data_IF_939640707264
#
_entry.id   IF_939640707264
#
_cell.length_a   1.000
_cell.length_b   1.000
_cell.length_c   1.000
_cell.angle_alpha   90.00
_cell.angle_beta   90.00
_cell.angle_gamma   90.00
#
_symmetry.space_group_name_H-M   'P 1'
#
loop_
_entity.id
_entity.type
_entity.pdbx_description
1 polymer ?
#
# COMPACT_ATOMS: atom_id res chain seq x y z
N UNK A 1 -0.92 -24.92 14.41
CA UNK A 1 -0.62 -24.15 13.76
C UNK A 1 -0.89 -22.01 14.54
N UNK A 2 -2.05 -21.77 15.36
CA UNK A 2 -2.23 -20.23 15.79
C UNK A 2 -2.02 -20.57 17.01
N UNK A 3 -1.66 -21.57 17.68
CA UNK A 3 -0.97 -21.47 19.17
C UNK A 3 0.24 -21.73 18.76
N UNK A 4 0.81 -21.85 18.02
CA UNK A 4 2.55 -21.66 17.77
C UNK A 4 2.82 -20.38 17.27
N UNK A 5 2.47 -19.30 16.32
CA UNK A 5 2.18 -18.27 16.19
C UNK A 5 2.02 -17.28 16.62
N UNK A 6 1.08 -17.15 18.15
CA UNK A 6 0.65 -16.91 19.09
C UNK A 6 2.41 -16.34 20.24
N UNK A 7 3.36 -17.68 19.67
CA UNK A 7 4.46 -18.17 20.63
C UNK A 7 5.81 -16.87 19.71
N UNK A 8 5.47 -16.43 18.67
CA UNK A 8 6.92 -16.37 18.00
C UNK A 8 6.50 -14.72 17.58
N UNK A 9 4.69 -14.62 17.48
CA UNK A 9 4.68 -13.04 17.19
C UNK A 9 4.81 -11.98 18.73
N UNK A 10 5.10 -10.82 18.30
CA UNK A 10 4.25 -9.78 19.96
C UNK A 10 2.78 -10.10 19.89
N UNK A 11 2.50 -9.54 21.34
CA UNK A 11 0.84 -9.75 21.32
C UNK A 11 0.29 -8.76 20.79
N UNK A 12 -0.61 -8.85 19.59
CA UNK A 12 -1.08 -8.36 18.89
C UNK A 12 -0.70 -7.91 17.50
N UNK A 13 0.54 -8.60 17.20
CA UNK A 13 0.70 -8.53 16.27
C UNK A 13 0.92 -9.87 15.09
N UNK A 14 0.30 -9.98 13.90
CA UNK A 14 0.20 -11.11 13.20
C UNK A 14 1.38 -11.00 11.71
N UNK A 15 1.86 -10.54 11.88
CA UNK A 15 3.75 -10.45 11.06
C UNK A 15 4.95 -10.42 12.10
N UNK A 16 6.10 -10.55 10.94
CA UNK A 16 7.70 -10.45 11.64
C UNK A 16 8.10 -9.30 11.77
N UNK A 17 8.68 -8.34 12.26
CA UNK A 17 9.05 -7.41 12.34
C UNK A 17 10.28 -7.22 12.73
N UNK A 18 11.03 -6.59 11.56
CA UNK A 18 12.60 -6.61 11.78
C UNK A 18 13.14 -5.62 12.88
N UNK A 19 11.82 -4.70 13.23
CA UNK A 19 11.96 -3.88 14.30
C UNK A 19 10.95 -3.59 15.30
N UNK A 20 10.99 -4.18 16.84
CA UNK A 20 9.91 -4.34 17.60
C UNK A 20 8.98 -2.94 18.06
N UNK A 21 10.11 -1.44 17.79
CA UNK A 21 8.85 -0.44 17.99
C UNK A 21 8.71 0.31 16.87
N UNK A 22 8.65 -0.34 15.81
CA UNK A 22 8.10 -0.04 13.87
C UNK A 22 6.84 -0.95 13.88
N UNK A 23 6.13 -0.19 14.90
CA UNK A 23 3.97 -1.17 14.68
C UNK A 23 3.76 -0.87 13.24
N UNK A 24 2.65 -1.44 13.05
CA UNK A 24 2.09 -1.16 11.48
C UNK A 24 1.62 0.06 11.75
N UNK A 25 0.98 0.75 13.15
CA UNK A 25 0.28 2.03 13.42
C UNK A 25 1.68 3.00 13.08
N UNK A 26 3.10 2.20 13.39
CA UNK A 26 3.78 3.56 12.29
C UNK A 26 4.30 3.46 11.23
N UNK A 27 3.92 2.21 10.91
CA UNK A 27 3.89 2.77 9.25
C UNK A 27 2.56 3.05 8.61
N UNK A 28 1.34 3.05 8.84
CA UNK A 28 0.25 3.36 8.60
C UNK A 28 0.32 4.97 8.68
N UNK A 29 1.25 5.39 9.72
CA UNK A 29 1.19 7.17 10.45
C UNK A 29 2.26 7.46 9.26
N UNK A 30 3.25 7.19 8.66
CA UNK A 30 4.22 7.06 7.72
C UNK A 30 3.68 7.90 6.67
N UNK A 31 1.94 6.86 5.84
CA UNK A 31 1.21 7.12 4.89
C UNK A 31 0.63 7.97 4.96
N UNK A 32 -0.10 8.60 5.80
CA UNK A 32 -0.85 9.17 6.61
C UNK A 32 -0.10 10.55 6.43
N UNK A 33 0.59 10.80 7.27
CA UNK A 33 1.74 12.13 7.50
C UNK A 33 2.01 12.50 6.53
N UNK A 34 2.87 11.68 5.12
CA UNK A 34 2.89 12.23 3.92
C UNK A 34 2.15 12.59 2.83
N UNK A 35 1.06 12.46 3.45
CA UNK A 35 -0.28 12.66 2.32
C UNK A 35 -0.54 11.40 1.72
N UNK A 36 0.28 10.36 1.39
CA UNK A 36 0.46 9.38 0.64
C UNK A 36 -1.20 8.24 0.35
N UNK A 37 -1.69 8.43 1.76
CA UNK A 37 -2.91 7.72 1.50
C UNK A 37 -3.92 8.30 2.22
N UNK A 38 -5.32 8.29 1.96
CA UNK A 38 -6.33 8.60 3.04
C UNK A 38 -7.02 7.08 3.57
N UNK A 39 -7.72 6.84 4.49
CA UNK A 39 -7.81 5.24 5.29
C UNK A 39 -9.34 5.82 5.58
N UNK A 40 -10.20 5.01 4.99
CA UNK A 40 -11.52 5.26 5.77
C UNK A 40 -11.90 3.89 6.08
N UNK A 41 -12.31 3.70 7.42
CA UNK A 41 -12.68 2.38 8.02
C UNK A 41 -13.88 2.08 7.90
N UNK A 42 -14.28 1.23 7.64
CA UNK A 42 -15.83 0.82 7.89
C UNK A 42 -16.09 -0.71 9.33
N UNK A 43 -16.75 -0.39 10.16
CA UNK A 43 -16.87 -0.76 11.05
C UNK A 43 -18.31 -2.04 10.69
N UNK A 44 -18.51 -3.12 11.45
CA UNK A 44 -19.89 -3.78 11.45
C UNK A 44 -20.81 -2.72 11.90
N UNK A 45 -21.98 -3.24 11.44
CA UNK A 45 -23.20 -2.48 11.92
C UNK A 45 -23.75 -2.58 13.41
N UNK A 46 -23.61 -4.01 13.63
CA UNK A 46 -24.08 -4.52 14.71
C UNK A 46 -23.16 -4.75 15.85
N UNK A 47 -21.78 -4.65 15.37
CA UNK A 47 -20.48 -4.25 16.58
C UNK A 47 -19.49 -3.09 15.91
N UNK A 48 -19.99 -2.10 16.39
CA UNK A 48 -18.87 -0.42 16.00
C UNK A 48 -17.54 -0.61 16.02
N UNK A 49 -17.39 -1.66 17.07
CA UNK A 49 -15.57 -1.10 17.17
C UNK A 49 -14.64 -2.39 16.64
N UNK A 50 -16.03 -3.21 15.96
CA UNK A 50 -14.73 -4.24 14.72
C UNK A 50 -15.26 -3.62 13.20
N UNK A 51 -13.61 -3.21 13.28
CA UNK A 51 -13.26 -2.85 11.38
C UNK A 51 -13.49 -4.12 10.88
N UNK A 52 -14.39 -4.16 9.89
CA UNK A 52 -14.49 -5.32 8.71
C UNK A 52 -13.56 -4.93 7.86
N UNK A 53 -13.52 -3.80 6.93
CA UNK A 53 -12.76 -3.30 6.23
C UNK A 53 -12.18 -1.76 6.14
N UNK A 54 -11.43 -1.74 5.32
CA UNK A 54 -11.01 -0.67 5.17
C UNK A 54 -10.29 0.15 3.84
N UNK A 55 -11.04 0.88 3.41
CA UNK A 55 -10.73 1.77 1.94
C UNK A 55 -9.89 2.66 2.26
N UNK A 56 -8.99 2.38 1.12
CA UNK A 56 -7.36 2.83 0.80
C UNK A 56 -7.81 3.77 -0.09
N UNK A 57 -7.16 5.02 -0.22
CA UNK A 57 -7.46 6.20 -1.04
C UNK A 57 -5.96 6.24 -1.42
N UNK A 58 -5.03 5.98 -2.33
CA UNK A 58 -3.77 6.34 -2.76
C UNK A 58 -4.11 7.69 -3.43
N UNK A 59 -3.32 8.65 -2.70
CA UNK A 59 -2.77 9.90 -3.47
C UNK A 59 -1.76 10.62 -4.44
N UNK A 60 -0.65 10.00 -3.42
CA UNK A 60 0.25 10.31 -4.72
C UNK A 60 1.47 9.33 -3.58
N UNK A 61 2.40 8.76 -4.44
CA UNK A 61 3.61 7.80 -3.99
C UNK A 61 5.34 8.51 -4.20
N UNK A 62 5.65 8.75 -3.16
CA UNK A 62 6.73 9.89 -3.16
C UNK A 62 7.99 8.86 -3.39
N UNK A 63 8.96 9.28 -4.70
CA UNK A 63 9.95 9.15 -5.18
C UNK A 63 11.28 9.34 -4.60
N UNK A 64 12.45 8.58 -4.67
CA UNK A 64 13.73 9.23 -4.13
C UNK A 64 13.92 10.70 -4.47
N UNK A 65 13.80 11.20 -5.49
CA UNK A 65 14.03 12.14 -5.77
C UNK A 65 13.17 13.52 -5.54
N UNK A 66 11.63 12.94 -4.94
CA UNK A 66 11.07 13.97 -4.45
C UNK A 66 11.55 14.01 -2.66
N UNK A 67 11.70 12.89 -2.39
CA UNK A 67 11.94 12.60 -0.76
C UNK A 67 13.19 13.67 -0.33
N UNK A 68 14.37 13.60 -1.86
CA UNK A 68 15.52 14.99 -1.23
C UNK A 68 16.61 13.76 -1.03
N UNK A 69 17.95 14.73 -1.38
CA UNK A 69 19.24 14.05 -0.64
C UNK A 69 19.57 14.13 0.69
N UNK A 70 19.99 13.45 1.65
CA UNK A 70 20.29 12.22 1.72
C UNK A 70 18.92 11.49 1.94
N UNK A 71 18.76 10.29 1.17
CA UNK A 71 17.20 9.48 1.04
C UNK A 71 17.14 8.91 2.95
N UNK A 72 18.62 8.43 3.32
CA UNK A 72 18.85 8.63 4.86
C UNK A 72 18.27 9.52 5.88
N UNK A 73 18.24 10.65 5.69
CA UNK A 73 17.85 11.81 6.18
C UNK A 73 16.46 11.86 6.98
N UNK A 74 16.36 11.71 8.33
CA UNK A 74 14.77 11.52 8.91
C UNK A 74 14.11 12.83 8.97
N UNK A 75 13.02 12.67 8.47
CA UNK A 75 11.76 13.75 8.71
C UNK A 75 11.44 13.24 9.86
N UNK A 76 10.82 13.94 10.56
CA UNK A 76 9.36 14.02 11.63
C UNK A 76 8.51 13.92 10.77
N UNK A 77 7.28 13.43 12.20
CA UNK A 77 6.36 13.43 11.86
C UNK A 77 5.66 14.39 12.48
N UNK A 78 4.46 15.50 11.54
CA UNK A 78 3.68 16.79 11.88
C UNK A 78 3.05 16.48 13.46
N UNK A 79 2.89 15.63 13.91
CA UNK A 79 2.25 14.89 14.98
C UNK A 79 2.93 14.29 15.98
N UNK A 80 2.79 14.12 17.50
CA UNK A 80 3.84 13.42 18.42
C UNK A 80 3.68 11.90 18.07
N UNK A 81 4.31 11.09 18.05
CA UNK A 81 4.55 9.43 18.01
C UNK A 81 5.76 9.36 18.84
N UNK A 82 5.53 7.87 19.55
CA UNK A 82 6.50 7.22 20.19
C UNK A 82 7.95 7.32 19.39
N UNK A 83 8.14 6.75 18.49
CA UNK A 83 9.05 7.02 17.14
C UNK A 83 8.74 8.56 16.32
N UNK A 84 10.02 9.37 16.91
CA UNK A 84 9.38 10.95 16.04
C UNK A 84 9.92 10.84 14.63
N UNK A 85 10.60 9.79 14.19
CA UNK A 85 11.27 10.05 12.94
C UNK A 85 11.38 8.26 12.46
N UNK A 86 11.43 9.35 10.81
CA UNK A 86 11.45 8.08 9.94
C UNK A 86 11.80 8.49 8.50
N UNK A 87 12.82 7.81 7.83
CA UNK A 87 13.63 8.02 6.20
C UNK A 87 12.49 7.90 5.07
N UNK A 88 12.92 7.64 4.19
CA UNK A 88 12.62 6.97 2.61
C UNK A 88 12.28 5.23 2.63
N UNK A 89 13.44 4.73 3.59
CA UNK A 89 13.64 3.37 3.38
C UNK A 89 12.43 2.99 4.63
N UNK A 90 11.68 3.51 5.88
CA UNK A 90 10.73 3.36 6.18
C UNK A 90 9.46 3.53 5.32
N UNK A 91 9.54 4.91 4.64
CA UNK A 91 8.45 4.80 3.97
C UNK A 91 8.52 3.96 2.88
N UNK A 92 9.39 3.27 2.26
CA UNK A 92 8.88 1.95 1.44
C UNK A 92 8.28 0.98 1.89
N UNK A 93 9.18 0.70 2.95
CA UNK A 93 8.85 -0.21 4.06
C UNK A 93 7.27 0.26 4.67
N UNK A 94 6.86 1.31 4.89
CA UNK A 94 5.29 1.60 5.31
C UNK A 94 4.47 1.18 4.32
N UNK A 95 4.15 0.91 2.68
CA UNK A 95 3.84 0.78 1.90
C UNK A 95 3.61 -1.30 2.35
N UNK A 96 4.34 -1.90 2.93
CA UNK A 96 4.30 -3.29 3.06
C UNK A 96 3.91 -3.60 4.64
N UNK A 97 3.86 -2.64 5.14
CA UNK A 97 3.35 -3.29 6.65
C UNK A 97 2.13 -2.64 6.75
N UNK A 98 1.92 -1.62 6.60
CA UNK A 98 0.66 -0.79 6.87
C UNK A 98 -0.96 -1.74 6.70
N UNK A 99 -0.66 -2.41 5.49
CA UNK A 99 -1.89 -3.42 5.64
C UNK A 99 -1.59 -5.10 5.79
N UNK A 100 -0.95 -5.07 6.72
CA UNK A 100 -0.69 -6.21 7.60
C UNK A 100 -1.58 -6.29 8.82
N UNK A 101 -2.59 -5.13 8.81
CA UNK A 101 -3.72 -5.43 9.85
C UNK A 101 -4.60 -6.29 9.67
N UNK A 102 -5.20 -6.75 10.78
CA UNK A 102 -6.24 -7.79 10.86
C UNK A 102 -6.98 -7.64 11.76
N UNK A 103 -8.16 -7.54 11.90
CA UNK A 103 -9.05 -7.51 12.94
C UNK A 103 -9.07 -8.40 14.31
N UNK A 104 -10.03 -8.73 15.38
CA UNK A 104 -9.87 -9.67 15.79
C UNK A 104 -10.56 -10.98 15.87
N UNK A 105 -10.95 -10.74 14.53
CA UNK A 105 -11.64 -12.19 14.21
C UNK A 105 -10.61 -12.83 12.73
N UNK A 106 -9.36 -12.36 12.61
CA UNK A 106 -8.50 -12.64 11.54
C UNK A 106 -9.47 -12.49 9.89
N UNK A 107 -9.98 -11.26 9.86
CA UNK A 107 -11.01 -11.72 8.41
C UNK A 107 -11.08 -10.18 8.22
N UNK A 108 -10.20 -9.39 8.63
CA UNK A 108 -9.87 -7.83 7.94
C UNK A 108 -9.90 -7.50 6.39
N UNK A 109 -9.89 -6.81 5.81
CA UNK A 109 -10.16 -6.82 4.08
C UNK A 109 -9.62 -5.31 3.70
N UNK A 110 -8.41 -4.97 2.92
CA UNK A 110 -8.30 -3.99 2.50
C UNK A 110 -9.25 -3.46 1.06
N UNK A 111 -9.43 -2.25 0.58
CA UNK A 111 -9.92 -2.17 -0.79
C UNK A 111 -9.10 -0.86 -1.20
N UNK A 112 -8.31 -0.82 -2.25
CA UNK A 112 -7.39 0.16 -2.56
C UNK A 112 -8.23 1.07 -4.01
N UNK A 113 -8.37 1.76 -3.68
CA UNK A 113 -8.39 2.97 -5.18
C UNK A 113 -7.49 4.03 -5.12
N UNK A 114 -7.23 4.64 -6.42
CA UNK A 114 -6.62 6.12 -7.09
C UNK A 114 -7.42 7.05 -6.59
N UNK A 115 -6.73 8.06 -5.81
CA UNK A 115 -8.00 9.14 -5.45
C UNK A 115 -7.98 10.03 -6.95
N UNK A 116 -8.93 10.50 -7.39
CA UNK A 116 -9.38 11.49 -8.43
C UNK A 116 -7.99 12.94 -8.65
N UNK A 117 -7.74 13.04 -7.33
CA UNK A 117 -6.54 14.35 -7.51
C UNK A 117 -5.39 13.57 -7.25
N UNK A 118 -4.87 12.21 -7.58
CA UNK A 118 -3.71 11.99 -7.97
C UNK A 118 -3.29 12.57 -9.32
N UNK A 119 -1.85 13.30 -9.33
CA UNK A 119 -1.08 13.49 -10.87
C UNK A 119 -1.11 12.31 -12.00
N UNK A 120 -1.36 12.81 -12.68
CA UNK A 120 -1.21 11.37 -14.48
C UNK A 120 0.02 11.76 -14.66
N UNK A 121 0.67 12.58 -14.32
CA UNK A 121 2.15 12.61 -14.91
C UNK A 121 3.54 12.34 -13.56
N UNK A 122 2.62 11.81 -12.44
CA UNK A 122 3.44 11.52 -11.10
C UNK A 122 3.99 9.86 -11.91
N UNK A 123 5.54 10.09 -11.98
CA UNK A 123 6.26 9.16 -11.69
C UNK A 123 6.42 8.36 -10.65
N UNK A 124 6.11 6.64 -11.34
CA UNK A 124 5.65 5.52 -10.22
C UNK A 124 6.98 5.05 -9.73
N UNK A 125 7.50 5.18 -8.47
CA UNK A 125 8.61 4.17 -8.59
C UNK A 125 8.67 2.21 -8.75
N UNK A 126 9.61 1.94 -9.52
CA UNK A 126 9.54 0.65 -9.28
C UNK A 126 8.97 -0.20 -8.22
N UNK A 127 9.55 -0.03 -7.40
CA UNK A 127 9.57 -1.00 -5.96
C UNK A 127 8.14 -0.66 -5.88
N UNK A 128 7.41 0.28 -6.09
CA UNK A 128 5.60 0.56 -6.28
C UNK A 128 4.98 -0.29 -7.22
N UNK A 129 5.50 -0.27 -8.60
CA UNK A 129 4.97 -1.32 -9.00
C UNK A 129 5.03 -2.81 -8.59
N UNK A 130 6.13 -3.31 -8.39
CA UNK A 130 6.47 -4.12 -8.17
C UNK A 130 5.67 -4.75 -6.47
N UNK A 131 5.53 -4.05 -5.97
CA UNK A 131 4.58 -4.32 -4.62
C UNK A 131 3.14 -4.39 -5.29
N UNK A 132 2.76 -3.21 -6.07
CA UNK A 132 0.99 -3.65 -7.10
C UNK A 132 0.92 -5.03 -7.75
N UNK A 133 1.53 -5.41 -8.04
CA UNK A 133 2.11 -6.93 -8.49
C UNK A 133 1.23 -8.28 -7.68
N UNK A 134 1.66 -7.81 -6.38
CA UNK A 134 1.69 -8.59 -5.21
C UNK A 134 0.03 -8.64 -4.46
N UNK A 135 0.16 -7.31 -4.18
CA UNK A 135 -1.22 -6.68 -3.71
C UNK A 135 -1.72 -5.80 -4.20
N UNK A 136 -1.97 -5.49 -5.75
CA UNK A 136 -2.87 -5.17 -6.53
C UNK A 136 -3.97 -6.25 -6.71
N UNK A 137 -5.43 -5.50 -7.84
CA UNK A 137 -6.39 -6.42 -8.59
C UNK A 137 -5.49 -7.85 -9.03
N UNK A 138 -6.03 -9.16 -9.15
CA UNK A 138 -5.71 -10.02 -10.38
C UNK A 138 -5.93 -9.58 -11.56
N UNK A 139 -6.04 -10.51 -12.55
CA UNK A 139 -6.24 -9.64 -13.90
C UNK A 139 -7.49 -10.45 -14.06
N UNK A 140 -7.60 -11.48 -13.20
CA UNK A 140 -9.12 -12.36 -13.52
C UNK A 140 -10.09 -11.49 -13.25
N UNK A 141 -9.83 -10.39 -12.65
CA UNK A 141 -11.15 -9.27 -12.20
C UNK A 141 -11.66 -8.71 -13.50
N UNK A 142 -10.34 -8.49 -14.11
CA UNK A 142 -10.63 -7.74 -15.47
C UNK A 142 -12.25 -7.93 -16.04
N UNK A 143 -13.04 -7.20 -16.83
CA UNK A 143 -13.68 -7.39 -17.55
C UNK A 143 -12.94 -7.55 -19.07
N UNK A 144 -13.88 -8.69 -20.13
CA UNK A 144 -13.20 -9.32 -21.02
C UNK A 144 -12.72 -7.92 -22.16
N UNK A 145 -13.65 -7.56 -22.41
CA UNK A 145 -13.60 -6.34 -23.37
C UNK A 145 -12.21 -5.13 -23.15
N UNK A 146 -11.92 -5.26 -21.37
CA UNK A 146 -10.28 -4.55 -21.35
C UNK A 146 -9.11 -5.60 -21.25
N UNK A 147 -9.53 -6.49 -21.15
CA UNK A 147 -8.45 -7.34 -21.21
C UNK A 147 -8.00 -7.64 -23.35
N UNK A 148 -9.34 -7.62 -23.69
CA UNK A 148 -9.21 -8.02 -25.61
C UNK A 148 -8.25 -6.37 -25.84
N UNK A 149 -8.84 -5.53 -25.17
CA UNK A 149 -7.80 -4.24 -25.21
C UNK A 149 -6.45 -4.10 -24.89
N UNK A 150 -5.73 -4.76 -23.99
CA UNK A 150 -4.40 -5.01 -23.56
C UNK A 150 -3.81 -5.65 -24.02
N UNK A 151 -4.53 -6.99 -24.84
CA UNK A 151 -3.74 -7.57 -25.32
C UNK A 151 -3.60 -6.87 -26.95
N UNK A 152 -4.56 -6.42 -27.36
CA UNK A 152 -4.05 -5.57 -28.63
C UNK A 152 -3.23 -4.56 -28.39
N UNK A 153 -3.14 -3.81 -27.33
CA UNK A 153 -1.68 -3.05 -27.12
C UNK A 153 -0.48 -3.33 -27.19
N UNK A 154 -0.50 -3.90 -26.47
CA UNK A 154 0.36 -4.90 -26.12
C UNK A 154 1.24 -5.65 -27.34
N UNK A 155 0.20 -5.96 -28.11
CA UNK A 155 1.02 -6.57 -29.70
C UNK A 155 1.36 -5.42 -30.47
N UNK A 156 1.49 -4.36 -30.34
CA UNK A 156 1.41 -3.32 -31.25
C UNK A 156 2.59 -2.03 -30.43
N UNK A 157 3.11 -2.88 -29.27
CA UNK A 157 3.98 -1.71 -28.63
C UNK A 157 5.49 -2.86 -28.74
N UNK A 158 6.85 -2.14 -28.93
CA UNK A 158 7.92 -3.05 -29.06
C UNK A 158 8.16 -3.50 -27.41
N UNK A 159 8.89 -4.65 -27.36
CA UNK A 159 9.29 -5.34 -26.29
C UNK A 159 9.32 -4.57 -24.89
N UNK A 160 8.81 -3.59 -24.28
CA UNK A 160 9.15 -3.14 -22.91
C UNK A 160 8.92 -3.81 -21.93
N UNK A 161 9.63 -4.30 -21.26
CA UNK A 161 9.97 -4.70 -19.60
C UNK A 161 9.33 -4.17 -19.20
N UNK A 162 8.26 -5.13 -18.35
CA UNK A 162 7.04 -4.85 -17.10
C UNK A 162 5.96 -4.13 -18.11
N UNK A 163 5.67 -4.46 -19.52
CA UNK A 163 4.38 -3.82 -19.92
C UNK A 163 2.94 -4.19 -18.86
N UNK A 164 3.04 -5.47 -19.22
CA UNK A 164 2.28 -5.74 -18.47
C UNK A 164 1.42 -5.65 -17.27
N UNK A 165 2.30 -5.05 -16.51
CA UNK A 165 2.47 -4.92 -15.10
C UNK A 165 1.99 -3.40 -14.93
N UNK A 166 2.58 -2.82 -15.73
CA UNK A 166 2.30 -1.58 -16.05
C UNK A 166 1.04 -1.49 -16.88
N UNK A 167 0.73 -1.93 -17.61
CA UNK A 167 -0.66 -1.74 -18.45
C UNK A 167 -2.09 -2.08 -17.23
N UNK A 168 -1.64 -3.18 -16.48
CA UNK A 168 -2.46 -3.65 -15.32
C UNK A 168 -3.03 -2.86 -14.19
N UNK A 169 -1.58 -1.67 -13.92
CA UNK A 169 -1.64 -0.61 -12.75
C UNK A 169 -2.44 0.26 -13.94
N UNK A 170 -2.42 0.78 -14.85
CA UNK A 170 -3.01 1.81 -15.14
C UNK A 170 -4.60 1.62 -15.84
N UNK A 171 -5.03 0.77 -16.02
CA UNK A 171 -6.45 0.34 -16.48
C UNK A 171 -6.71 0.27 -15.34
N UNK A 172 -6.52 -0.19 -13.91
CA UNK A 172 -7.26 -0.34 -12.54
C UNK A 172 -7.08 1.34 -11.99
N UNK A 173 -6.36 2.23 -12.21
CA UNK A 173 -6.09 3.82 -11.53
C UNK A 173 -6.70 4.12 -12.32
N UNK A 174 -7.36 3.90 -13.84
CA UNK A 174 -7.90 5.17 -15.04
C UNK A 174 -7.03 6.40 -14.99
N UNK A 175 -5.72 5.96 -15.05
CA UNK A 175 -4.79 7.57 -15.12
C UNK A 175 -4.29 7.71 -16.80
#
# INVERSE_FOLDING_TARGET
PLEIIKRVFFKEWNYYSEHPQKTQIFYEFILIDTDSIRICPKSDPSYRELITHTSVFIQKIITIAEWGHPPHHYKQFSSSFDIPIYNYFDYVQAWHNTFLFQNIEDKHSWFFCFDKTVNSKQIIPYWFMDWWTFYGPNQDILPPSVEEALDTLASNIEDIPFWPIMASFFIHCKL
#
